data_IF_094159569306
#
_entry.id   IF_094159569306
#
_cell.length_a   1.000
_cell.length_b   1.000
_cell.length_c   1.000
_cell.angle_alpha   90.00
_cell.angle_beta   90.00
_cell.angle_gamma   90.00
#
_symmetry.space_group_name_H-M   'P 1'
#
loop_
_entity.id
_entity.type
_entity.pdbx_description
1 polymer ?
#
# COMPACT_ATOMS: atom_id res chain seq x y z
N UNK A 1 -1.70 27.29 8.09
CA UNK A 1 -2.95 26.33 7.96
C UNK A 1 -2.34 24.77 8.19
N UNK A 2 -2.68 23.83 8.61
CA UNK A 2 -2.85 22.25 8.59
C UNK A 2 -2.93 21.79 7.24
N UNK A 3 -2.13 20.75 6.95
CA UNK A 3 -2.16 19.81 5.29
C UNK A 3 -3.45 18.90 5.65
N UNK A 4 -4.88 19.21 5.17
CA UNK A 4 -5.67 18.53 5.15
C UNK A 4 -5.92 17.29 3.92
N UNK A 5 -6.92 16.04 4.35
CA UNK A 5 -7.14 15.38 3.24
C UNK A 5 -7.35 15.93 1.79
N UNK A 6 -8.33 17.14 2.20
CA UNK A 6 -9.15 17.91 0.44
C UNK A 6 -7.34 18.16 0.02
N UNK A 7 -6.41 18.71 0.60
CA UNK A 7 -5.61 19.32 0.20
C UNK A 7 -4.55 18.08 -0.43
N UNK A 8 -4.35 17.38 0.19
CA UNK A 8 -3.89 15.92 -0.12
C UNK A 8 -4.04 15.11 -1.21
N UNK A 9 -6.05 15.59 -1.17
CA UNK A 9 -6.46 14.73 -2.66
C UNK A 9 -5.97 15.38 -3.73
N UNK A 10 -6.32 16.66 -3.75
CA UNK A 10 -5.75 17.90 -4.83
C UNK A 10 -4.67 18.05 -5.39
N UNK A 11 -3.62 17.54 -3.97
CA UNK A 11 -2.34 17.96 -4.81
C UNK A 11 -1.81 15.94 -5.48
N UNK A 12 -2.44 14.50 -4.90
CA UNK A 12 -2.50 14.02 -5.55
C UNK A 12 -3.03 13.78 -7.09
N UNK A 13 -4.24 14.56 -7.33
CA UNK A 13 -4.57 14.39 -8.89
C UNK A 13 -3.78 15.83 -9.75
N UNK A 14 -3.10 16.38 -9.32
CA UNK A 14 -2.15 17.57 -9.69
C UNK A 14 -0.89 16.55 -9.95
N UNK A 15 -0.24 15.82 -9.36
CA UNK A 15 1.05 15.21 -9.52
C UNK A 15 0.81 14.00 -10.41
N UNK A 16 -0.87 13.12 -10.09
CA UNK A 16 -0.98 12.35 -11.40
C UNK A 16 -1.02 12.57 -12.79
N UNK A 17 -2.09 13.61 -12.76
CA UNK A 17 -2.30 14.18 -13.75
C UNK A 17 -1.12 14.67 -15.03
N UNK A 18 -0.36 15.24 -14.07
CA UNK A 18 0.91 15.97 -14.69
C UNK A 18 1.75 14.91 -14.72
N UNK A 19 2.26 13.54 -14.36
CA UNK A 19 3.11 12.66 -14.19
C UNK A 19 2.23 11.54 -13.62
N UNK A 20 1.75 10.48 -14.06
CA UNK A 20 1.48 8.96 -13.62
C UNK A 20 2.53 7.67 -13.42
N UNK A 21 3.58 8.51 -13.79
CA UNK A 21 4.91 7.14 -13.74
C UNK A 21 5.58 7.80 -12.45
N UNK A 22 6.85 6.98 -12.21
CA UNK A 22 7.33 6.79 -10.58
C UNK A 22 7.55 8.86 -9.87
N UNK A 23 7.58 9.40 -10.94
CA UNK A 23 8.00 11.01 -10.46
C UNK A 23 6.71 11.77 -9.93
N UNK A 24 5.92 11.47 -10.44
CA UNK A 24 4.28 11.33 -9.79
C UNK A 24 4.14 10.99 -8.91
N UNK A 25 4.04 9.66 -8.82
CA UNK A 25 3.86 9.13 -7.64
C UNK A 25 4.89 9.29 -6.18
N UNK A 26 5.98 9.30 -6.61
CA UNK A 26 6.92 9.98 -5.67
C UNK A 26 6.19 11.17 -5.02
N UNK A 27 5.54 12.05 -5.59
CA UNK A 27 5.38 13.32 -5.09
C UNK A 27 4.30 12.77 -4.07
N UNK A 28 3.22 11.63 -4.54
CA UNK A 28 2.39 11.54 -3.85
C UNK A 28 2.76 10.81 -2.39
N UNK A 29 3.80 10.10 -2.52
CA UNK A 29 4.52 9.63 -1.33
C UNK A 29 4.76 10.83 -0.48
N UNK A 30 5.57 11.97 -0.87
CA UNK A 30 5.92 12.72 -0.19
C UNK A 30 5.29 13.62 0.44
N UNK A 31 3.94 13.67 -0.09
CA UNK A 31 2.81 14.34 -0.14
C UNK A 31 1.89 13.52 1.42
N UNK A 32 1.77 12.40 1.02
CA UNK A 32 1.03 11.64 2.36
C UNK A 32 2.40 11.54 3.89
N UNK A 33 3.19 11.55 2.97
CA UNK A 33 4.45 11.53 4.78
C UNK A 33 3.98 13.30 5.32
N UNK A 34 3.96 14.35 4.40
CA UNK A 34 3.08 15.35 5.28
C UNK A 34 1.86 15.84 6.02
N UNK A 35 0.71 14.56 4.68
CA UNK A 35 -0.40 14.22 5.42
C UNK A 35 -0.28 14.16 7.23
N UNK A 36 0.56 12.87 7.02
CA UNK A 36 0.68 12.01 8.49
C UNK A 36 1.53 12.90 9.52
N UNK A 37 2.12 14.35 9.79
CA UNK A 37 2.39 15.12 10.25
C UNK A 37 1.48 15.79 10.69
N UNK A 38 -0.17 15.80 10.20
CA UNK A 38 -1.35 16.22 10.53
C UNK A 38 -1.86 15.36 11.87
N UNK A 39 -1.85 15.92 13.48
CA UNK A 39 -1.84 15.45 14.31
C UNK A 39 -3.62 15.04 14.38
N UNK A 40 -4.29 15.78 13.86
CA UNK A 40 -5.68 16.08 13.74
C UNK A 40 -6.39 14.98 12.67
N UNK A 41 -5.80 15.16 11.30
CA UNK A 41 -5.90 13.46 10.62
C UNK A 41 -5.69 12.11 10.98
N UNK A 42 -4.33 12.26 11.47
CA UNK A 42 -4.09 10.99 12.24
C UNK A 42 -5.24 10.51 13.33
N UNK A 43 -5.21 11.53 14.18
CA UNK A 43 -6.71 11.37 15.65
C UNK A 43 -7.69 10.61 14.70
N UNK A 44 -7.97 11.21 13.88
CA UNK A 44 -9.57 11.42 12.84
C UNK A 44 -9.91 10.30 12.43
N UNK A 45 -9.00 10.31 11.90
CA UNK A 45 -8.82 9.38 10.51
C UNK A 45 -8.29 7.67 10.80
N UNK A 46 -7.19 7.56 11.68
CA UNK A 46 -6.54 6.67 12.29
C UNK A 46 -6.91 6.20 13.79
N UNK A 47 -6.76 6.97 14.56
CA UNK A 47 -6.50 6.28 16.33
C UNK A 47 -8.19 6.03 16.84
N UNK A 48 -9.31 7.03 15.65
CA UNK A 48 -10.73 7.40 16.47
C UNK A 48 -11.19 6.50 15.37
N UNK A 49 -10.75 6.52 14.24
CA UNK A 49 -11.79 5.28 12.95
C UNK A 49 -11.89 3.80 13.81
N UNK A 50 -12.89 3.52 13.78
CA UNK A 50 -13.71 2.01 13.63
C UNK A 50 -12.53 1.14 13.24
N UNK A 51 -12.88 -0.12 13.61
CA UNK A 51 -11.76 -1.50 13.12
C UNK A 51 -11.80 -1.44 11.55
N UNK A 52 -11.17 -1.89 10.75
CA UNK A 52 -11.42 -2.09 9.61
C UNK A 52 -10.88 -1.38 8.51
N UNK A 53 -11.04 -1.54 7.27
CA UNK A 53 -10.75 -0.62 5.84
C UNK A 53 -11.58 0.52 5.71
N UNK A 54 -11.47 1.75 5.35
CA UNK A 54 -11.95 2.76 5.02
C UNK A 54 -11.09 3.39 3.83
N UNK A 55 -12.38 3.33 2.91
CA UNK A 55 -11.80 4.27 1.58
C UNK A 55 -12.01 5.83 2.17
N UNK A 56 -11.15 6.72 2.36
CA UNK A 56 -11.36 8.25 2.21
C UNK A 56 -11.88 8.97 1.44
N UNK A 57 -11.38 8.42 -0.20
CA UNK A 57 -11.50 8.94 -1.28
C UNK A 57 -11.16 8.04 -2.25
N UNK A 58 -12.11 8.06 -3.26
CA UNK A 58 -11.71 7.42 -4.43
C UNK A 58 -11.64 8.46 -5.77
N UNK A 59 -10.92 8.71 -6.55
CA UNK A 59 -10.54 9.60 -7.74
C UNK A 59 -11.73 8.86 -8.85
N UNK A 60 -13.02 9.62 -9.01
CA UNK A 60 -13.80 9.31 -10.27
C UNK A 60 -12.78 9.46 -11.80
N UNK A 61 -12.26 10.18 -12.06
CA UNK A 61 -11.38 10.17 -13.04
C UNK A 61 -10.21 9.64 -13.15
N UNK A 62 -9.14 9.53 -12.89
CA UNK A 62 -7.38 8.86 -12.43
C UNK A 62 -8.14 7.14 -11.59
N UNK A 63 -8.67 7.07 -10.94
CA UNK A 63 -8.80 6.04 -10.02
C UNK A 63 -8.36 5.54 -8.96
N UNK A 64 -7.64 6.48 -8.54
CA UNK A 64 -6.67 6.23 -7.25
C UNK A 64 -7.57 6.28 -5.67
N UNK A 65 -7.08 5.15 -5.12
CA UNK A 65 -7.98 5.33 -4.07
C UNK A 65 -7.03 5.64 -2.96
N UNK A 66 -7.40 6.02 -1.80
CA UNK A 66 -6.60 6.56 -0.37
C UNK A 66 -7.95 5.98 0.85
N UNK A 67 -6.83 5.02 1.39
CA UNK A 67 -7.86 3.86 2.14
C UNK A 67 -6.76 3.79 3.60
N UNK A 68 -7.82 4.19 4.85
CA UNK A 68 -6.88 4.12 6.17
C UNK A 68 -7.47 2.62 6.70
N UNK A 69 -5.81 2.21 7.21
CA UNK A 69 -6.00 0.65 7.51
C UNK A 69 -6.30 0.57 9.10
N UNK A 70 -7.11 0.01 10.05
CA UNK A 70 -7.71 0.65 11.17
C UNK A 70 -7.28 -1.32 11.91
N UNK A 71 -6.09 -1.77 12.23
CA UNK A 71 -5.62 -3.14 12.81
C UNK A 71 -6.18 -3.13 13.92
N UNK A 72 -6.55 -4.12 14.61
CA UNK A 72 -6.51 -4.46 16.29
C UNK A 72 -6.08 -5.62 16.53
N UNK A 73 -5.35 -6.47 15.41
CA UNK A 73 -4.33 -7.51 15.44
C UNK A 73 -3.42 -7.64 15.04
N UNK A 74 -2.00 -7.73 15.14
CA UNK A 74 -1.00 -8.20 14.53
C UNK A 74 -1.12 -9.18 13.04
N UNK A 75 -0.45 -8.95 12.31
CA UNK A 75 -0.64 -9.49 11.05
C UNK A 75 1.13 -10.23 10.38
N UNK A 76 0.75 -10.82 9.23
CA UNK A 76 1.60 -11.28 8.62
C UNK A 76 1.18 -11.71 7.50
N UNK A 77 1.52 -10.56 6.22
CA UNK A 77 1.06 -11.32 5.19
C UNK A 77 2.00 -11.90 4.21
N UNK A 78 1.88 -13.13 3.63
CA UNK A 78 2.53 -13.37 2.52
C UNK A 78 2.83 -12.74 1.79
N UNK A 79 4.19 -12.73 0.59
CA UNK A 79 4.61 -12.19 -0.33
C UNK A 79 3.41 -12.08 -1.36
N UNK A 80 3.42 -10.70 -1.59
CA UNK A 80 2.16 -10.40 -2.88
C UNK A 80 2.33 -9.56 -3.99
N UNK A 81 2.18 -9.22 -5.44
CA UNK A 81 2.22 -7.67 -5.77
C UNK A 81 0.52 -7.24 -5.74
N UNK A 82 0.63 -5.79 -6.27
CA UNK A 82 -0.42 -5.02 -6.64
C UNK A 82 -1.14 -5.15 -8.25
N UNK A 83 -0.56 -6.49 -9.26
CA UNK A 83 -0.82 -6.68 -10.55
C UNK A 83 -0.36 -5.12 -10.94
N UNK A 84 -1.30 -4.87 -11.84
CA UNK A 84 -1.00 -3.65 -12.97
C UNK A 84 -1.06 -1.90 -11.95
N UNK A 85 -0.82 -2.22 -10.39
CA UNK A 85 -1.44 -0.86 -9.41
C UNK A 85 -0.14 -0.97 -8.99
N UNK A 86 0.56 0.17 -8.73
CA UNK A 86 1.15 1.18 -7.34
C UNK A 86 0.87 1.21 -6.19
N UNK A 87 1.22 1.19 -5.08
CA UNK A 87 1.18 1.51 -3.96
C UNK A 87 1.46 1.65 -2.91
N UNK A 88 1.54 3.04 -2.21
CA UNK A 88 2.05 3.88 -1.51
C UNK A 88 1.47 3.67 0.05
N UNK A 89 2.51 3.11 1.22
CA UNK A 89 2.08 2.80 2.59
C UNK A 89 2.77 3.86 3.74
N UNK A 90 1.58 4.89 3.72
CA UNK A 90 2.35 5.64 4.94
C UNK A 90 1.54 5.08 6.41
N UNK A 91 2.85 5.12 7.22
CA UNK A 91 2.62 4.50 8.77
C UNK A 91 2.08 5.60 9.57
N UNK A 92 0.89 5.61 10.53
CA UNK A 92 0.45 6.76 11.42
C UNK A 92 0.51 6.28 13.18
N UNK A 93 0.46 5.02 13.14
CA UNK A 93 0.77 4.17 14.50
C UNK A 93 1.43 3.04 14.89
N UNK A 94 2.44 3.04 15.60
CA UNK A 94 2.95 1.70 15.72
C UNK A 94 4.24 1.85 14.70
N UNK A 95 4.32 0.76 13.86
CA UNK A 95 5.16 0.52 12.81
C UNK A 95 4.63 -0.52 11.67
N UNK A 96 5.13 -0.43 10.36
CA UNK A 96 4.80 -1.56 9.47
C UNK A 96 6.38 -2.31 9.16
N UNK A 97 6.96 -3.32 9.54
CA UNK A 97 8.06 -4.04 8.31
C UNK A 97 7.40 -4.73 7.04
N UNK A 98 8.42 -3.68 6.52
CA UNK A 98 8.10 -4.19 4.92
C UNK A 98 9.27 -4.95 4.47
N UNK A 99 9.08 -6.19 3.65
CA UNK A 99 10.12 -6.65 3.34
C UNK A 99 9.70 -6.58 1.65
N UNK A 100 10.91 -6.39 0.75
CA UNK A 100 10.82 -6.74 -0.34
C UNK A 100 11.61 -7.87 -1.14
N UNK A 101 10.92 -8.29 -2.34
CA UNK A 101 11.44 -9.85 -2.90
C UNK A 101 11.29 -9.68 -4.18
N UNK A 102 12.25 -10.68 -4.75
CA UNK A 102 12.66 -10.67 -5.87
C UNK A 102 12.83 -12.52 -6.11
N UNK A 103 11.81 -12.31 -7.26
CA UNK A 103 12.40 -14.28 -8.06
C UNK A 103 13.56 -14.40 -8.15
N UNK A 104 14.22 -15.60 -7.83
CA UNK A 104 15.50 -16.39 -8.22
C UNK A 104 15.23 -17.27 -9.46
N UNK A 105 14.32 -17.45 -9.84
CA UNK A 105 13.50 -18.28 -11.00
C UNK A 105 13.35 -16.82 -12.37
N UNK A 106 13.71 -18.10 -13.43
CA UNK A 106 13.38 -17.28 -15.15
C UNK A 106 11.96 -16.77 -15.00
N UNK A 107 11.40 -17.52 -14.09
CA UNK A 107 9.30 -16.79 -14.25
C UNK A 107 8.89 -17.56 -15.35
N UNK A 108 9.52 -18.64 -16.09
CA UNK A 108 8.63 -19.62 -17.16
C UNK A 108 7.47 -20.52 -16.49
N UNK A 109 7.80 -20.53 -15.21
CA UNK A 109 6.44 -21.51 -14.83
C UNK A 109 5.44 -20.03 -14.29
N UNK A 110 4.37 -20.35 -14.23
CA UNK A 110 3.59 -18.74 -13.87
C UNK A 110 3.01 -19.61 -12.72
N UNK A 111 2.60 -20.85 -12.42
CA UNK A 111 2.99 -21.51 -10.97
C UNK A 111 3.54 -21.30 -9.89
N UNK A 112 4.80 -21.27 -10.22
CA UNK A 112 5.54 -21.72 -9.02
C UNK A 112 6.57 -20.58 -9.24
N UNK A 113 7.12 -20.00 -8.15
CA UNK A 113 8.11 -18.96 -8.18
C UNK A 113 8.53 -19.09 -7.11
N UNK A 114 10.38 -19.11 -6.96
CA UNK A 114 11.36 -18.91 -6.27
C UNK A 114 12.06 -17.73 -5.43
N UNK A 115 11.45 -17.25 -4.57
CA UNK A 115 11.41 -15.59 -4.07
C UNK A 115 13.07 -15.74 -3.57
N UNK A 116 13.32 -14.62 -3.29
CA UNK A 116 14.40 -14.46 -1.91
C UNK A 116 14.17 -12.87 -1.24
N UNK A 117 14.73 -12.49 -0.34
CA UNK A 117 14.49 -11.32 0.58
C UNK A 117 15.67 -10.03 -0.45
N UNK A 118 15.16 -9.17 -0.29
CA UNK A 118 16.00 -8.00 -0.89
C UNK A 118 16.51 -7.17 0.05
N UNK A 119 15.32 -6.51 0.35
CA UNK A 119 15.07 -5.62 1.47
C UNK A 119 14.29 -5.76 2.44
N UNK A 120 14.51 -5.84 4.03
CA UNK A 120 13.48 -5.48 4.96
C UNK A 120 13.66 -4.26 5.85
N UNK A 121 13.05 -3.12 6.12
CA UNK A 121 13.11 -1.99 7.06
C UNK A 121 11.45 -2.15 7.63
N UNK A 122 11.26 -0.89 8.03
CA UNK A 122 10.60 -0.61 8.84
C UNK A 122 9.94 0.98 8.42
N UNK A 123 8.67 0.86 8.53
CA UNK A 123 7.97 2.22 8.62
C UNK A 123 7.41 2.69 9.67
N UNK A 124 7.85 3.55 10.27
CA UNK A 124 7.31 4.12 11.49
C UNK A 124 6.51 5.75 10.97
N UNK A 125 5.85 6.17 12.17
CA UNK A 125 5.11 7.30 11.99
C UNK A 125 5.47 8.35 11.29
N UNK A 126 4.57 8.59 10.57
CA UNK A 126 5.09 10.14 9.58
C UNK A 126 5.97 9.18 8.59
N UNK A 127 6.35 8.46 8.48
CA UNK A 127 7.32 7.66 6.78
C UNK A 127 6.50 6.90 6.09
N UNK A 128 6.71 7.12 4.47
CA UNK A 128 5.78 6.10 3.52
C UNK A 128 6.99 5.72 2.70
N UNK A 129 6.24 4.20 1.88
CA UNK A 129 6.95 3.56 1.04
C UNK A 129 6.75 3.21 -0.03
N UNK A 130 6.79 3.30 -1.19
CA UNK A 130 6.29 3.26 -2.37
C UNK A 130 6.73 1.80 -3.18
N UNK A 131 5.62 1.67 -3.84
CA UNK A 131 5.81 0.02 -4.37
C UNK A 131 5.26 0.16 -5.82
N UNK A 132 6.17 0.30 -6.57
CA UNK A 132 5.67 0.30 -8.18
C UNK A 132 4.81 -0.90 -8.93
N UNK A 133 4.34 -0.57 -9.85
CA UNK A 133 3.84 -1.96 -10.12
C UNK A 133 4.10 -3.21 -10.91
N UNK A 134 3.80 -4.56 -10.08
CA UNK A 134 4.11 -5.65 -10.41
C UNK A 134 5.60 -5.75 -9.15
N UNK A 135 5.60 -5.05 -7.92
CA UNK A 135 6.54 -5.13 -7.38
C UNK A 135 6.19 -6.16 -5.95
N UNK A 136 7.29 -7.16 -5.70
CA UNK A 136 6.22 -8.24 -4.82
C UNK A 136 7.41 -7.56 -3.97
N UNK A 137 6.17 -7.58 -2.61
CA UNK A 137 6.14 -7.37 -1.01
C UNK A 137 5.38 -8.39 -0.18
N UNK A 138 6.02 -7.91 1.21
CA UNK A 138 4.96 -8.21 2.37
C UNK A 138 5.11 -7.02 3.26
N UNK A 139 4.41 -7.59 4.47
CA UNK A 139 4.00 -6.65 5.44
C UNK A 139 3.77 -7.86 6.97
N UNK A 140 4.77 -6.87 7.80
CA UNK A 140 4.37 -7.63 9.59
C UNK A 140 4.14 -6.40 9.98
N UNK A 141 3.36 -6.40 10.73
CA UNK A 141 2.91 -5.31 11.74
C UNK A 141 2.08 -5.61 12.92
N UNK A 142 2.42 -4.85 14.17
CA UNK A 142 1.93 -5.52 15.25
C UNK A 142 0.35 -5.22 15.68
N UNK A 143 0.12 -5.64 16.70
CA UNK A 143 -1.30 -5.43 17.24
C UNK A 143 -1.38 -4.02 16.90
N UNK A 144 -2.57 -3.37 17.09
CA UNK A 144 -2.97 -1.60 16.82
C UNK A 144 -2.62 -0.97 15.54
N UNK A 145 -1.49 -1.44 15.04
CA UNK A 145 -1.09 -0.44 13.83
C UNK A 145 -1.95 0.11 12.77
N UNK A 146 -1.57 1.14 12.80
CA UNK A 146 -2.23 2.27 11.68
C UNK A 146 -1.82 2.30 10.84
N UNK A 147 -2.09 2.52 9.42
CA UNK A 147 -1.19 3.30 8.31
C UNK A 147 -2.74 3.28 7.38
N UNK A 148 -2.24 4.47 6.66
CA UNK A 148 -2.55 4.73 4.97
C UNK A 148 -2.07 4.21 3.94
N UNK A 149 -2.45 4.00 2.90
CA UNK A 149 -2.32 3.13 1.96
C UNK A 149 -2.86 3.65 0.17
N UNK A 150 -2.13 4.48 -0.18
CA UNK A 150 -2.61 5.12 -1.67
C UNK A 150 -2.43 3.91 -2.53
N UNK A 151 -3.60 3.73 -3.46
CA UNK A 151 -3.07 2.83 -4.77
C UNK A 151 -3.74 3.24 -5.66
N UNK A 152 -3.08 2.87 -7.24
CA UNK A 152 -3.30 3.38 -8.71
C UNK A 152 -4.42 2.93 -9.06
N UNK A 153 -5.25 2.53 -8.45
CA UNK A 153 -6.53 1.88 -8.50
C UNK A 153 -7.39 0.92 -7.76
N UNK A 154 -8.74 0.58 -7.90
CA UNK A 154 -9.20 -0.10 -6.76
C UNK A 154 -8.71 -1.86 -7.07
N UNK A 155 -7.93 -2.03 -5.92
CA UNK A 155 -6.99 -3.47 -5.80
C UNK A 155 -7.97 -4.50 -5.96
N UNK A 156 -9.50 -4.71 -5.93
CA UNK A 156 -10.16 -5.66 -5.50
C UNK A 156 -10.76 -5.57 -6.89
N UNK A 157 -10.80 -5.36 -8.07
CA UNK A 157 -10.75 -4.89 -9.40
C UNK A 157 -9.85 -5.47 -10.08
N UNK A 158 -8.53 -5.31 -10.02
CA UNK A 158 -7.48 -6.15 -10.43
C UNK A 158 -7.10 -7.68 -10.35
N UNK A 159 -6.17 -7.61 -10.84
CA UNK A 159 -5.93 -9.39 -10.69
C UNK A 159 -4.51 -8.97 -10.24
N UNK A 160 -4.41 -9.71 -8.91
CA UNK A 160 -3.08 -9.69 -8.10
C UNK A 160 -2.41 -10.97 -7.95
N UNK A 161 -1.00 -11.52 -7.88
CA UNK A 161 -0.61 -12.40 -7.17
C UNK A 161 0.02 -12.48 -5.71
N UNK A 162 -0.26 -14.18 -5.23
CA UNK A 162 -0.18 -13.95 -3.71
C UNK A 162 1.23 -15.33 -3.85
N UNK A 163 2.54 -15.74 -3.10
CA UNK A 163 3.57 -16.42 -3.16
C UNK A 163 3.41 -16.85 -1.72
N UNK A 164 3.30 -18.25 -1.98
CA UNK A 164 3.43 -19.17 -0.68
C UNK A 164 5.29 -19.52 -0.63
N UNK A 165 5.96 -19.08 0.38
CA UNK A 165 7.21 -19.24 0.72
C UNK A 165 7.65 -20.57 0.99
N UNK A 166 7.03 -21.51 1.32
CA UNK A 166 7.31 -22.91 1.81
C UNK A 166 7.02 -24.10 0.53
N UNK A 167 5.82 -23.76 -0.30
CA UNK A 167 5.80 -24.68 -1.08
C UNK A 167 6.17 -23.86 -2.69
N UNK A 168 6.49 -22.79 -2.72
CA UNK A 168 6.38 -22.12 -4.36
C UNK A 168 5.10 -21.55 -4.91
N UNK A 169 4.25 -21.84 -4.35
CA UNK A 169 2.86 -21.64 -5.37
C UNK A 169 3.16 -20.60 -5.41
N UNK A 170 1.99 -20.09 -6.83
CA UNK A 170 1.49 -19.04 -7.24
C UNK A 170 0.18 -19.05 -7.35
N UNK A 171 -0.50 -18.34 -6.46
CA UNK A 171 -1.72 -17.95 -6.58
C UNK A 171 -2.41 -17.08 -7.19
N UNK A 172 -3.55 -17.28 -7.80
CA UNK A 172 -3.82 -15.68 -8.51
C UNK A 172 -5.03 -15.13 -8.14
N UNK A 173 -5.14 -14.08 -7.53
CA UNK A 173 -6.33 -13.52 -6.89
C UNK A 173 -6.75 -12.70 -8.24
N UNK A 174 -8.23 -13.41 -8.30
CA UNK A 174 -8.60 -12.23 -9.20
C UNK A 174 -9.93 -11.51 -8.48
N UNK A 175 -10.64 -10.58 -9.50
CA UNK A 175 -11.46 -9.53 -8.61
C UNK A 175 -12.81 -10.07 -7.93
N UNK A 176 -12.85 -11.21 -8.17
CA UNK A 176 -14.23 -12.26 -7.26
C UNK A 176 -13.89 -12.73 -6.22
N UNK A 177 -12.62 -12.95 -5.46
CA UNK A 177 -11.73 -13.13 -5.07
C UNK A 177 -11.20 -12.42 -3.88
N UNK A 178 -10.88 -11.48 -4.17
CA UNK A 178 -10.86 -10.30 -2.98
C UNK A 178 -11.48 -10.02 -2.18
N UNK A 179 -12.77 -10.38 -1.62
CA UNK A 179 -13.47 -10.33 -0.36
C UNK A 179 -13.14 -11.22 0.79
#
# INVERSE_FOLDING_TARGET
MAYELDQFVSDCRSSLTRDPGPQGREEVRVNLERLLQNPDFVRQHCEEAPRGLHVLYEDPELGFQILAHINDKARVSPPHDHGASWAIYGQATHYTEMTEWEREDDGGDPSHAKLKPVKTYRLTPGKAGIYQDGRIHSINYPDFARFVRVTGTNLDQINRVRFDLKTGEVKQMTPQQAT
#
